data_IF_170569262497
#
_entry.id   IF_170569262497
#
_cell.length_a   1.000
_cell.length_b   1.000
_cell.length_c   1.000
_cell.angle_alpha   90.00
_cell.angle_beta   90.00
_cell.angle_gamma   90.00
#
_symmetry.space_group_name_H-M   'P 1'
#
loop_
_entity.id
_entity.type
_entity.pdbx_description
1 polymer ?
#
# COMPACT_ATOMS: atom_id res chain seq x y z
N UNK A 1 4.31 -4.18 -10.46
CA UNK A 1 4.91 -5.73 -11.82
C UNK A 1 5.40 -4.99 -12.39
N UNK A 2 6.27 -5.35 -12.87
CA UNK A 2 7.35 -5.16 -14.30
C UNK A 2 7.03 -6.29 -15.52
N UNK A 3 7.30 -5.01 -16.92
CA UNK A 3 7.01 -5.81 -18.09
C UNK A 3 8.34 -6.68 -18.53
N UNK A 4 8.47 -7.70 -18.36
CA UNK A 4 9.44 -8.65 -18.94
C UNK A 4 9.25 -8.84 -20.37
N UNK A 5 9.92 -8.01 -21.18
CA UNK A 5 9.90 -7.76 -22.84
C UNK A 5 10.36 -9.17 -23.20
N UNK A 6 11.63 -9.72 -22.63
CA UNK A 6 11.96 -11.24 -23.50
C UNK A 6 11.19 -12.33 -23.13
N UNK A 7 10.60 -12.55 -21.84
CA UNK A 7 9.04 -12.99 -21.46
C UNK A 7 7.81 -12.75 -22.10
N UNK A 8 7.72 -11.82 -21.97
CA UNK A 8 6.48 -11.07 -23.11
C UNK A 8 5.56 -11.51 -21.56
N UNK A 9 5.85 -11.04 -20.47
CA UNK A 9 4.60 -11.36 -19.56
C UNK A 9 5.11 -10.05 -18.02
N UNK A 10 3.84 -10.05 -17.44
CA UNK A 10 4.35 -9.60 -16.58
C UNK A 10 4.57 -10.13 -15.03
N UNK A 11 5.42 -9.52 -14.82
CA UNK A 11 6.26 -10.24 -13.61
C UNK A 11 6.63 -9.41 -12.44
N UNK A 12 6.31 -10.00 -11.42
CA UNK A 12 6.27 -9.36 -10.18
C UNK A 12 7.62 -9.26 -9.34
N UNK A 13 7.27 -7.86 -8.80
CA UNK A 13 8.78 -7.72 -8.38
C UNK A 13 9.29 -8.26 -6.63
N UNK A 14 10.71 -8.00 -7.25
CA UNK A 14 11.21 -8.86 -6.28
C UNK A 14 12.37 -8.09 -4.98
N UNK A 15 12.66 -8.37 -4.32
CA UNK A 15 13.53 -7.92 -3.22
C UNK A 15 15.09 -7.79 -4.08
N UNK A 16 15.95 -7.33 -3.46
CA UNK A 16 17.26 -7.37 -4.10
C UNK A 16 18.08 -8.78 -3.66
N UNK A 17 17.18 -9.10 -2.76
CA UNK A 17 17.97 -10.86 -1.56
C UNK A 17 16.81 -11.94 -2.73
N UNK A 18 16.74 -11.41 -3.99
CA UNK A 18 15.87 -12.42 -4.84
C UNK A 18 14.05 -12.62 -4.09
N UNK A 19 13.91 -12.03 -2.39
CA UNK A 19 12.37 -13.14 -1.91
C UNK A 19 11.64 -11.68 -2.40
N UNK A 20 10.60 -12.27 -2.25
CA UNK A 20 9.29 -11.71 -2.88
C UNK A 20 8.61 -10.60 -1.72
N UNK A 21 8.99 -9.15 -2.37
CA UNK A 21 8.20 -8.17 -1.54
C UNK A 21 6.75 -8.43 -1.06
N UNK A 22 6.44 -7.57 -0.01
CA UNK A 22 5.25 -8.36 0.26
C UNK A 22 4.01 -7.92 -0.68
N UNK A 23 3.09 -8.81 -0.12
CA UNK A 23 2.07 -8.74 -1.27
C UNK A 23 1.27 -7.11 -1.60
N UNK A 24 1.60 -6.50 -2.33
CA UNK A 24 0.42 -5.60 -2.39
C UNK A 24 -0.23 -6.00 -3.20
N UNK A 25 -1.02 -6.88 -3.62
CA UNK A 25 -1.82 -7.65 -4.27
C UNK A 25 -3.32 -7.56 -3.12
N UNK A 26 -3.60 -6.28 -2.50
CA UNK A 26 -4.82 -5.71 -2.12
C UNK A 26 -5.66 -5.65 -3.08
N UNK A 27 -7.00 -6.03 -3.44
CA UNK A 27 -7.94 -4.90 -4.13
C UNK A 27 -7.50 -3.43 -3.52
N UNK A 28 -7.68 -2.70 -4.88
CA UNK A 28 -7.51 -1.41 -4.76
C UNK A 28 -6.31 -0.98 -4.23
N UNK A 29 -5.51 -1.79 -5.05
CA UNK A 29 -3.93 -0.80 -4.89
C UNK A 29 -3.59 -0.23 -6.57
N UNK A 30 -3.22 0.92 -6.62
CA UNK A 30 -2.72 1.78 -7.58
C UNK A 30 -1.20 2.14 -7.23
N UNK A 31 -1.08 2.36 -9.03
CA UNK A 31 0.96 2.19 -8.95
C UNK A 31 1.05 3.11 -9.75
N UNK A 32 1.99 4.17 -9.54
CA UNK A 32 2.57 5.73 -9.73
C UNK A 32 4.25 5.74 -9.75
N UNK A 33 4.55 6.76 -10.64
CA UNK A 33 6.13 7.42 -10.55
C UNK A 33 5.54 8.58 -9.70
N UNK A 34 6.95 8.73 -8.49
CA UNK A 34 7.15 9.35 -7.74
C UNK A 34 8.79 9.54 -7.40
N UNK A 35 8.93 10.87 -7.92
CA UNK A 35 10.50 10.83 -7.80
C UNK A 35 11.62 10.18 -8.37
N UNK A 36 11.12 9.40 -9.57
CA UNK A 36 12.12 8.22 -9.69
C UNK A 36 11.82 7.08 -8.97
N UNK A 37 10.98 6.80 -8.16
CA UNK A 37 10.59 5.77 -7.44
C UNK A 37 9.14 5.45 -7.66
N UNK A 38 9.19 3.98 -7.39
CA UNK A 38 7.67 2.86 -7.48
C UNK A 38 6.94 3.45 -6.50
N UNK A 39 5.59 4.61 -5.78
CA UNK A 39 4.72 4.82 -5.34
C UNK A 39 3.58 3.57 -5.39
N UNK A 40 3.11 2.82 -4.77
CA UNK A 40 2.15 1.56 -4.22
C UNK A 40 1.14 1.99 -3.23
N UNK A 41 0.25 2.44 -3.47
CA UNK A 41 -1.21 2.99 -3.21
C UNK A 41 -2.10 1.85 -2.45
N UNK A 42 -2.35 1.58 -1.12
CA UNK A 42 -3.14 0.21 -1.18
C UNK A 42 -4.66 0.60 -0.35
N UNK A 43 -5.54 0.72 0.08
CA UNK A 43 -6.25 0.20 1.51
C UNK A 43 -5.62 -0.39 2.17
N UNK A 44 -5.92 -0.20 3.54
CA UNK A 44 -5.24 -1.01 4.77
C UNK A 44 -6.34 -0.71 5.72
N UNK A 45 -6.26 -1.37 6.84
CA UNK A 45 -6.79 -1.01 7.78
C UNK A 45 -6.01 -1.68 9.14
N UNK A 46 -5.54 -0.80 10.40
CA UNK A 46 -4.89 -0.59 11.37
C UNK A 46 -6.07 -1.11 12.17
N UNK A 47 -5.62 -2.06 13.42
CA UNK A 47 -6.16 -1.98 14.15
C UNK A 47 -5.53 -1.90 15.81
N UNK A 48 -6.15 -0.65 16.19
CA UNK A 48 -5.34 -0.60 17.49
C UNK A 48 -6.19 -0.54 19.27
N UNK A 49 -5.77 -0.33 20.14
CA UNK A 49 -6.61 -1.02 21.27
C UNK A 49 -7.68 -1.36 21.63
N UNK A 50 -8.57 0.21 21.25
CA UNK A 50 -9.81 0.63 21.22
C UNK A 50 -10.07 1.29 19.27
N UNK A 51 -9.58 1.09 18.52
CA UNK A 51 -10.28 1.50 17.32
C UNK A 51 -9.43 0.93 15.69
N UNK A 52 -10.64 0.31 15.25
CA UNK A 52 -10.35 0.25 14.07
C UNK A 52 -9.85 1.33 12.67
N UNK A 53 -8.90 1.93 12.34
CA UNK A 53 -8.58 3.14 11.25
C UNK A 53 -8.51 2.38 10.19
N UNK A 54 -9.26 2.54 9.30
CA UNK A 54 -8.95 2.02 7.99
C UNK A 54 -8.48 3.91 7.16
N UNK A 55 -7.75 3.29 6.24
CA UNK A 55 -6.89 4.66 5.29
C UNK A 55 -6.04 4.17 4.29
N UNK A 56 -5.31 4.78 3.45
CA UNK A 56 -4.62 4.79 2.47
C UNK A 56 -3.38 4.61 2.94
N UNK A 57 -2.44 3.53 2.70
CA UNK A 57 -1.21 3.20 3.21
C UNK A 57 -0.55 3.69 1.62
N UNK A 58 0.89 3.78 1.61
CA UNK A 58 1.90 4.04 0.57
C UNK A 58 2.86 3.05 0.76
N UNK A 59 3.42 2.77 0.04
CA UNK A 59 4.63 1.83 -0.16
C UNK A 59 5.71 2.72 -0.96
N UNK A 60 6.90 3.49 -0.83
CA UNK A 60 7.81 3.57 -2.08
C UNK A 60 8.60 2.95 -2.46
N UNK A 61 9.08 2.07 -3.55
CA UNK A 61 9.94 1.46 -3.58
C UNK A 61 11.26 2.33 -5.18
N UNK A 62 12.19 1.98 -4.10
CA UNK A 62 13.33 2.27 -5.43
C UNK A 62 13.37 0.75 -6.52
N UNK A 63 13.88 1.11 -7.75
CA UNK A 63 14.35 -0.01 -8.65
C UNK A 63 15.10 0.12 -9.03
N UNK A 64 16.19 -1.35 -8.91
CA UNK A 64 17.19 -1.21 -9.59
C UNK A 64 17.17 -2.70 -10.51
N UNK A 65 18.12 -2.19 -11.33
CA UNK A 65 18.66 -3.52 -13.03
C UNK A 65 19.27 -4.40 -11.72
N UNK A 66 19.37 -5.75 -12.14
CA UNK A 66 20.30 -6.69 -11.45
C UNK A 66 19.96 -7.99 -12.60
N UNK A 67 20.92 -7.81 -13.50
CA UNK A 67 21.20 -8.27 -14.85
C UNK A 67 19.76 -8.59 -15.55
N UNK A 68 19.11 -9.04 -16.23
CA UNK A 68 17.65 -9.04 -17.02
C UNK A 68 16.67 -9.23 -16.10
N UNK A 69 16.86 -9.01 -14.30
CA UNK A 69 15.58 -8.63 -13.28
C UNK A 69 15.87 -7.21 -13.30
N UNK A 70 14.48 -6.99 -12.67
CA UNK A 70 14.01 -5.64 -11.74
C UNK A 70 14.28 -6.50 -10.70
N UNK A 71 14.78 -5.27 -9.60
CA UNK A 71 14.37 -5.72 -8.52
C UNK A 71 14.33 -4.51 -7.65
N UNK A 72 13.11 -4.39 -6.23
CA UNK A 72 12.89 -3.11 -5.72
C UNK A 72 13.40 -3.46 -3.97
N UNK A 73 13.66 -2.38 -3.61
CA UNK A 73 14.18 -1.94 -2.11
C UNK A 73 12.94 -1.01 -1.53
N UNK A 74 12.01 -1.61 -0.52
CA UNK A 74 11.36 -0.64 0.01
C UNK A 74 12.28 0.50 0.74
N UNK A 75 12.41 1.68 0.63
CA UNK A 75 12.63 3.03 1.43
C UNK A 75 11.74 3.57 2.45
N UNK A 76 10.45 3.45 2.33
CA UNK A 76 8.89 4.24 3.43
C UNK A 76 7.94 3.51 2.75
N UNK A 77 7.34 2.91 4.10
CA UNK A 77 5.88 2.12 3.94
C UNK A 77 5.32 3.35 5.44
N UNK A 78 4.22 3.33 5.12
CA UNK A 78 3.33 3.80 5.96
C UNK A 78 1.47 4.65 5.56
N UNK A 79 1.02 4.93 6.72
CA UNK A 79 -0.28 5.23 6.24
C UNK A 79 -0.30 6.98 5.60
N UNK A 80 -0.91 7.63 4.50
CA UNK A 80 -0.95 8.54 3.64
C UNK A 80 -2.26 9.23 4.08
N UNK A 81 -3.37 8.37 4.49
CA UNK A 81 -4.58 9.56 4.62
C UNK A 81 -5.23 8.15 5.19
N UNK A 82 -6.06 8.79 6.09
CA UNK A 82 -7.33 8.22 7.04
C UNK A 82 -8.83 8.41 6.55
N UNK A 83 -9.41 7.20 7.29
CA UNK A 83 -10.74 7.93 6.60
C UNK A 83 -11.53 7.76 8.20
N UNK A 84 -12.03 8.59 9.02
CA UNK A 84 -12.42 8.94 10.14
C UNK A 84 -13.52 7.47 10.48
N UNK A 85 -13.65 7.25 11.33
CA UNK A 85 -15.05 6.16 11.29
C UNK A 85 -15.83 7.09 12.07
N UNK A 86 -16.84 7.87 10.97
CA UNK A 86 -18.04 8.43 12.08
C UNK A 86 -19.08 7.26 12.85
N UNK A 87 -18.55 7.18 13.97
CA UNK A 87 -19.93 6.49 15.18
C UNK A 87 -20.73 7.78 14.88
N UNK A 88 -21.94 6.91 14.58
CA UNK A 88 -23.33 7.34 14.62
C UNK A 88 -23.60 7.52 16.06
N UNK A 89 -23.65 8.68 17.08
CA UNK A 89 -23.70 8.81 18.50
C UNK A 89 -25.30 9.33 17.97
N UNK A 90 -25.94 7.84 18.32
CA UNK A 90 -27.68 8.36 18.41
C UNK A 90 -27.51 9.05 19.85
N UNK A 91 -28.22 10.25 19.41
CA UNK A 91 -28.38 11.03 20.07
C UNK A 91 -29.88 11.10 20.86
N UNK A 92 -29.66 10.13 21.64
CA UNK A 92 -30.46 9.88 22.87
C UNK A 92 -30.65 10.97 23.39
N UNK A 93 -32.09 11.70 22.80
CA UNK A 93 -32.53 13.19 23.29
C UNK A 93 -32.93 13.01 25.12
N UNK A 94 -32.37 13.32 25.82
CA UNK A 94 -32.47 13.37 26.95
C UNK A 94 -33.42 14.78 27.49
N UNK A 95 -34.89 14.32 27.20
CA UNK A 95 -36.36 14.77 27.39
C UNK A 95 -36.19 14.93 28.88
N UNK A 96 -35.59 15.58 29.79
CA UNK A 96 -36.04 16.05 31.08
C UNK A 96 -37.62 16.78 30.79
N UNK A 97 -38.59 16.49 31.79
CA UNK A 97 -39.11 16.79 32.48
C UNK A 97 -40.59 15.69 32.59
#
# INVERSE_FOLDING_TARGET
>A
MWFNTKLNLWVRLVGRDGKKLPSFMVCDTTMAEHDGKLAVLYWGQSEGVNTITKGVWCTLVSLDKAGDMICGTIDWSGTVGTVPYCRSVKLDRLEDH
#
